data_IF_774542612824
#
_entry.id   IF_774542612824
#
_cell.length_a   1.000
_cell.length_b   1.000
_cell.length_c   1.000
_cell.angle_alpha   90.00
_cell.angle_beta   90.00
_cell.angle_gamma   90.00
#
_symmetry.space_group_name_H-M   'P 1'
#
loop_
_entity.id
_entity.type
_entity.pdbx_description
1 polymer ?
#
# COMPACT_ATOMS: atom_id res chain seq x y z
N UNK A 1 -19.02 -22.40 0.20
CA UNK A 1 -19.49 -21.35 0.96
C UNK A 1 -19.70 -20.54 -0.45
N UNK A 2 -21.38 -19.87 -0.15
CA UNK A 2 -22.09 -19.77 -1.42
C UNK A 2 -21.27 -18.17 -0.44
N UNK A 3 -20.57 -17.54 -1.82
CA UNK A 3 -20.25 -15.90 -1.63
C UNK A 3 -21.67 -15.04 -1.98
N UNK A 4 -21.71 -14.47 -1.18
CA UNK A 4 -22.88 -13.36 -0.97
C UNK A 4 -22.36 -11.94 -1.46
N UNK A 5 -21.71 -12.30 -2.78
CA UNK A 5 -21.36 -11.29 -2.78
C UNK A 5 -21.22 -10.54 -4.43
N UNK A 6 -21.15 -9.07 -4.91
CA UNK A 6 -21.72 -8.97 -6.13
C UNK A 6 -20.40 -9.02 -6.73
N UNK A 7 -20.49 -9.58 -8.46
CA UNK A 7 -19.28 -9.78 -9.15
C UNK A 7 -19.00 -8.74 -10.00
N UNK A 8 -18.19 -7.71 -9.72
CA UNK A 8 -17.63 -6.69 -10.45
C UNK A 8 -16.54 -6.93 -10.83
N UNK A 9 -15.95 -7.82 -11.51
CA UNK A 9 -15.13 -7.94 -11.91
C UNK A 9 -14.80 -7.39 -12.88
N UNK A 10 -16.14 -7.23 -13.97
CA UNK A 10 -15.97 -6.40 -15.19
C UNK A 10 -15.99 -4.83 -14.75
N UNK A 11 -16.23 -4.23 -13.37
CA UNK A 11 -16.22 -3.25 -13.05
C UNK A 11 -14.92 -2.74 -12.44
N UNK A 12 -13.77 -3.80 -12.82
CA UNK A 12 -12.51 -3.51 -12.06
C UNK A 12 -11.68 -1.99 -13.00
N UNK A 13 -11.69 -2.30 -14.21
CA UNK A 13 -11.51 -1.44 -15.03
C UNK A 13 -11.64 -0.40 -15.22
N UNK A 14 -13.08 0.25 -14.85
CA UNK A 14 -14.12 1.51 -14.35
C UNK A 14 -13.66 2.36 -13.18
N UNK A 15 -12.21 1.77 -12.70
CA UNK A 15 -11.97 2.62 -11.99
C UNK A 15 -10.76 3.82 -12.33
N UNK A 16 -11.34 4.66 -12.54
CA UNK A 16 -9.84 5.75 -13.03
C UNK A 16 -9.18 6.59 -12.32
N UNK A 17 -9.69 6.33 -10.74
CA UNK A 17 -8.94 6.97 -9.51
C UNK A 17 -7.29 6.80 -9.58
N UNK A 18 -6.57 7.44 -8.99
CA UNK A 18 -5.31 6.96 -8.51
C UNK A 18 -5.62 6.14 -7.39
N UNK A 19 -4.89 4.65 -7.56
CA UNK A 19 -5.35 3.33 -6.43
C UNK A 19 -4.10 3.18 -6.00
N UNK A 20 -4.09 2.92 -4.41
CA UNK A 20 -3.00 2.21 -3.45
C UNK A 20 -3.45 0.79 -3.44
N UNK A 21 -3.39 -0.43 -3.52
CA UNK A 21 -3.39 -1.68 -3.19
C UNK A 21 -2.25 -1.93 -1.87
N UNK A 22 -2.61 -2.28 -0.93
CA UNK A 22 -2.25 -2.42 0.43
C UNK A 22 -2.20 -3.37 1.07
N UNK A 23 -1.39 -4.36 0.91
CA UNK A 23 -1.31 -5.90 1.52
C UNK A 23 -0.11 -5.97 2.49
N UNK A 24 0.10 -7.31 3.38
CA UNK A 24 1.10 -8.17 3.68
C UNK A 24 1.41 -8.82 2.96
N UNK A 25 2.46 -9.19 2.77
CA UNK A 25 3.75 -10.17 2.45
C UNK A 25 3.06 -11.57 2.81
N UNK A 26 3.02 -11.40 4.10
CA UNK A 26 3.18 -12.99 4.77
C UNK A 26 1.21 -13.04 4.39
N UNK A 27 0.11 -12.22 4.07
CA UNK A 27 -1.09 -12.61 4.24
C UNK A 27 -1.69 -14.43 3.74
N UNK A 28 -1.94 -15.10 4.65
CA UNK A 28 -2.89 -16.19 4.42
C UNK A 28 -3.85 -16.30 4.05
N UNK A 29 -4.66 -15.17 4.09
CA UNK A 29 -5.77 -15.13 3.64
C UNK A 29 -6.30 -14.84 1.49
N UNK A 30 -5.01 -13.67 1.34
CA UNK A 30 -5.09 -13.44 0.40
C UNK A 30 -3.41 -13.63 -0.57
N UNK A 31 -3.71 -14.40 -0.98
CA UNK A 31 -2.16 -15.04 -2.38
C UNK A 31 -1.63 -13.59 -2.84
N UNK A 32 -0.31 -13.12 -2.57
CA UNK A 32 0.81 -12.53 -3.19
C UNK A 32 0.22 -12.09 -4.73
N UNK A 33 0.10 -13.27 -5.57
CA UNK A 33 0.03 -13.38 -6.88
C UNK A 33 -1.33 -12.53 -7.01
N UNK A 34 -2.21 -12.82 -6.13
CA UNK A 34 -3.86 -11.83 -6.17
C UNK A 34 -4.00 -10.45 -5.86
N UNK A 35 -2.71 -9.88 -5.02
CA UNK A 35 -2.69 -8.53 -5.08
C UNK A 35 -1.64 -7.99 -6.29
N UNK A 36 -0.85 -8.57 -7.44
CA UNK A 36 -0.36 -8.45 -8.31
C UNK A 36 -1.18 -8.35 -9.21
N UNK A 37 -2.05 -9.32 -9.35
CA UNK A 37 -3.11 -9.37 -10.52
C UNK A 37 -4.16 -7.90 -10.04
N UNK A 38 -4.31 -7.58 -9.12
CA UNK A 38 -5.77 -6.93 -9.16
C UNK A 38 -4.89 -5.29 -9.34
N UNK A 39 -3.36 -5.16 -8.58
CA UNK A 39 -2.74 -4.14 -9.35
C UNK A 39 -2.51 -3.80 -11.11
N UNK A 40 -2.54 -5.10 -11.59
CA UNK A 40 -2.16 -5.24 -12.97
C UNK A 40 -3.68 -4.46 -13.74
N UNK A 41 -5.22 -5.43 -13.42
CA UNK A 41 -6.11 -4.73 -13.48
C UNK A 41 -6.97 -3.95 -13.34
N UNK A 42 -6.47 -2.71 -12.12
CA UNK A 42 -6.67 -1.53 -11.72
C UNK A 42 -5.54 -0.44 -12.78
N UNK A 43 -6.45 0.34 -13.68
CA UNK A 43 -5.65 1.22 -14.83
C UNK A 43 -4.26 2.13 -14.00
N UNK A 44 -4.82 2.94 -12.60
CA UNK A 44 -3.62 3.97 -12.04
C UNK A 44 -3.34 3.12 -10.62
N UNK A 45 -2.77 2.46 -10.58
CA UNK A 45 -2.76 1.46 -9.04
C UNK A 45 -1.28 1.02 -8.95
N UNK A 46 -1.27 1.55 -7.66
CA UNK A 46 0.43 0.99 -7.22
C UNK A 46 0.20 0.21 -6.49
N UNK A 47 1.26 -0.82 -5.80
CA UNK A 47 1.35 -1.82 -4.77
C UNK A 47 2.33 -2.08 -4.12
N UNK A 48 1.94 -1.70 -2.91
CA UNK A 48 2.87 -1.80 -1.61
C UNK A 48 2.51 -3.07 -0.92
N UNK A 49 3.32 -3.26 -0.99
CA UNK A 49 3.48 -4.41 0.58
C UNK A 49 4.38 -4.39 1.65
N UNK A 50 3.93 -4.78 2.94
CA UNK A 50 4.07 -4.41 4.16
C UNK A 50 4.82 -5.73 4.89
N UNK A 51 6.52 -5.46 4.89
CA UNK A 51 6.89 -6.89 5.36
C UNK A 51 6.87 -7.52 6.10
N UNK A 52 7.14 -8.90 6.67
CA UNK A 52 6.28 -9.38 7.62
C UNK A 52 5.33 -9.17 7.98
N UNK A 53 4.37 -9.51 7.69
CA UNK A 53 2.56 -9.13 7.84
C UNK A 53 1.65 -9.88 7.20
N UNK A 54 0.94 -10.46 7.98
CA UNK A 54 -0.35 -10.91 7.09
C UNK A 54 -1.71 -10.02 6.79
N UNK A 55 -2.77 -10.65 7.03
CA UNK A 55 -3.84 -9.94 6.16
C UNK A 55 -4.38 -8.56 6.25
N UNK A 56 -4.17 -7.98 7.75
CA UNK A 56 -4.51 -6.48 8.11
C UNK A 56 -3.48 -5.29 8.54
N UNK A 57 -2.67 -5.21 7.19
CA UNK A 57 -1.72 -4.07 8.22
C UNK A 57 -1.71 -3.27 8.36
N UNK A 58 -3.13 -2.90 8.46
CA UNK A 58 -3.16 -1.31 9.62
C UNK A 58 -3.52 -1.57 10.99
N UNK A 59 -3.82 -2.66 11.49
CA UNK A 59 -3.93 -3.38 12.84
C UNK A 59 -2.41 -4.52 13.48
N UNK A 60 -1.54 -4.70 12.28
CA UNK A 60 -0.59 -5.79 12.50
C UNK A 60 0.85 -4.56 12.49
N UNK A 61 1.00 -3.87 11.31
CA UNK A 61 1.84 -2.95 11.40
C UNK A 61 1.75 -1.51 10.96
N UNK A 62 0.36 -0.76 12.08
CA UNK A 62 0.03 0.10 12.38
C UNK A 62 0.76 1.65 11.47
N UNK A 63 2.02 1.57 12.10
CA UNK A 63 2.84 3.02 11.80
C UNK A 63 3.31 2.44 10.01
N UNK A 64 3.53 1.55 9.80
CA UNK A 64 4.37 0.64 7.90
C UNK A 64 3.10 1.44 7.42
N UNK A 65 1.84 0.78 7.40
CA UNK A 65 0.99 1.29 6.65
C UNK A 65 0.59 2.49 6.29
N UNK A 66 0.02 3.13 8.09
CA UNK A 66 0.02 4.77 7.84
C UNK A 66 0.74 5.17 6.54
N UNK A 67 2.50 4.81 7.02
CA UNK A 67 3.76 5.46 6.14
C UNK A 67 2.97 5.35 4.72
N UNK A 68 2.66 3.98 3.46
CA UNK A 68 2.10 3.89 2.69
C UNK A 68 1.34 4.88 1.75
N UNK A 69 0.16 4.88 3.27
CA UNK A 69 -0.83 6.10 3.03
C UNK A 69 -0.46 7.28 2.70
N UNK A 70 0.05 7.71 3.82
CA UNK A 70 0.75 9.01 3.71
C UNK A 70 1.37 9.58 2.23
N UNK A 71 2.46 8.29 2.08
CA UNK A 71 3.50 8.67 0.59
C UNK A 71 2.46 8.66 -0.15
N UNK A 72 1.51 7.74 -0.66
CA UNK A 72 0.85 7.85 -1.54
C UNK A 72 0.38 9.06 -2.11
N UNK A 73 -0.44 9.58 -0.63
CA UNK A 73 -1.23 10.84 -0.40
C UNK A 73 -0.26 12.28 -1.03
N UNK A 74 1.06 11.84 -0.63
CA UNK A 74 2.06 13.34 -0.76
C UNK A 74 2.40 13.25 -2.30
N UNK A 75 1.98 12.18 -3.24
CA UNK A 75 2.38 12.04 -4.47
C UNK A 75 2.14 13.24 -5.52
N UNK A 76 1.26 13.58 -4.98
CA UNK A 76 0.09 14.16 -6.16
C UNK A 76 1.23 15.77 -5.57
N UNK A 77 1.54 15.94 -4.51
CA UNK A 77 2.42 17.23 -4.75
C UNK A 77 3.91 17.42 -4.66
N UNK A 78 4.23 17.43 -5.79
CA UNK A 78 5.46 17.96 -6.28
C UNK A 78 5.33 18.65 -7.32
N UNK A 79 5.72 19.62 -7.11
CA UNK A 79 6.15 20.68 -8.27
C UNK A 79 7.76 20.59 -7.49
N UNK A 80 8.33 20.14 -8.61
CA UNK A 80 9.85 20.51 -8.11
C UNK A 80 10.17 21.75 -7.33
N UNK A 81 10.74 21.51 -6.08
CA UNK A 81 11.64 22.81 -5.39
C UNK A 81 11.89 22.15 -4.48
N UNK A 82 13.36 22.00 -4.52
CA UNK A 82 14.37 21.54 -3.54
C UNK A 82 14.67 20.43 -2.74
N UNK A 83 15.68 19.64 -3.26
CA UNK A 83 16.51 18.33 -2.94
C UNK A 83 16.89 19.03 -1.64
N UNK A 84 17.74 18.03 -0.45
CA UNK A 84 18.53 18.44 0.43
C UNK A 84 17.70 17.96 1.75
N UNK A 85 17.46 17.33 2.81
CA UNK A 85 19.23 16.75 3.16
C UNK A 85 18.65 15.53 3.67
N UNK A 86 19.48 14.90 3.80
CA UNK A 86 19.87 12.91 4.25
C UNK A 86 20.98 13.34 5.84
N UNK A 87 20.10 12.39 6.72
CA UNK A 87 20.83 11.79 7.57
C UNK A 87 21.01 12.88 8.88
N UNK A 88 20.57 12.58 10.18
CA UNK A 88 20.77 13.04 11.65
C UNK A 88 20.62 11.79 12.47
N UNK A 89 21.62 11.24 12.80
CA UNK A 89 21.92 10.58 14.00
C UNK A 89 21.48 9.71 15.04
N UNK A 90 21.83 8.62 14.60
CA UNK A 90 22.44 7.86 16.11
C UNK A 90 22.99 8.48 17.29
N UNK A 91 22.24 8.71 18.18
CA UNK A 91 22.77 9.05 19.49
C UNK A 91 21.99 8.68 20.55
N UNK A 92 21.65 7.49 20.82
CA UNK A 92 21.32 7.18 22.28
C UNK A 92 22.51 6.71 23.04
N UNK A 93 23.09 7.60 23.48
CA UNK A 93 24.00 7.40 24.87
C UNK A 93 23.21 8.60 25.92
N UNK A 94 21.55 7.69 26.73
CA UNK A 94 21.62 8.34 27.93
C UNK A 94 21.97 7.55 29.01
N UNK A 95 23.06 8.26 29.80
CA UNK A 95 23.21 7.86 31.02
C UNK A 95 22.90 6.89 31.74
#
# INVERSE_FOLDING_TARGET
MITGGYNVLNQIKQVKQKCLVLCGDDDGIISNKQAYRLQQELPSAILRQVGQCGHIPHVEKPRKAAKHVLDFLGSDSVDKADTEAEVCHSSLKAL
#
